data_IF_792332692380
#
_entry.id   IF_792332692380
#
_cell.length_a   1.000
_cell.length_b   1.000
_cell.length_c   1.000
_cell.angle_alpha   90.00
_cell.angle_beta   90.00
_cell.angle_gamma   90.00
#
_symmetry.space_group_name_H-M   'P 1'
#
loop_
_entity.id
_entity.type
_entity.pdbx_description
1 polymer ?
#
# COMPACT_ATOMS: atom_id res chain seq x y z
N UNK A 1 -0.65 -22.28 11.22
CA UNK A 1 -0.67 -22.36 9.51
C UNK A 1 -1.51 -21.06 9.46
N UNK A 2 -2.67 -20.94 9.94
CA UNK A 2 -3.73 -20.06 9.24
C UNK A 2 -3.65 -18.69 9.57
N UNK A 3 -3.03 -18.37 11.08
CA UNK A 3 -2.71 -16.73 11.36
C UNK A 3 -1.37 -16.40 10.44
N UNK A 4 -0.76 -17.15 10.20
CA UNK A 4 0.20 -16.67 9.02
C UNK A 4 -0.05 -16.15 7.80
N UNK A 5 -0.72 -16.86 7.02
CA UNK A 5 -1.66 -16.58 5.96
C UNK A 5 -2.75 -15.15 6.04
N UNK A 6 -3.09 -15.39 7.40
CA UNK A 6 -4.30 -13.88 7.47
C UNK A 6 -3.40 -12.71 7.74
N UNK A 7 -1.89 -12.60 8.48
CA UNK A 7 -1.36 -11.67 8.44
C UNK A 7 -0.96 -11.38 7.28
N UNK A 8 0.04 -11.96 6.22
CA UNK A 8 0.40 -12.12 4.95
C UNK A 8 -0.51 -11.48 3.94
N UNK A 9 -1.47 -12.23 3.99
CA UNK A 9 -2.68 -11.26 3.11
C UNK A 9 -3.25 -9.90 3.85
N UNK A 10 -3.35 -9.88 4.95
CA UNK A 10 -3.69 -8.50 5.37
C UNK A 10 -2.09 -7.69 5.00
N UNK A 11 -1.50 -7.98 5.30
CA UNK A 11 -0.48 -6.69 4.81
C UNK A 11 -0.61 -6.55 3.29
N UNK A 12 -0.80 -7.70 2.42
CA UNK A 12 -0.23 -7.33 1.14
C UNK A 12 -1.90 -6.59 0.32
N UNK A 13 -2.88 -7.05 1.08
CA UNK A 13 -4.40 -6.34 0.79
C UNK A 13 -4.28 -4.97 0.80
N UNK A 14 -3.59 -4.06 2.13
CA UNK A 14 -3.28 -3.15 2.76
C UNK A 14 -2.59 -2.15 1.67
N UNK A 15 -1.16 -3.02 1.55
CA UNK A 15 -0.16 -2.29 1.09
C UNK A 15 -0.71 -1.79 -0.49
N UNK A 16 -0.70 -2.94 -1.23
CA UNK A 16 -1.84 -3.17 -2.47
C UNK A 16 -2.45 -1.68 -2.87
N UNK A 17 -3.71 -1.48 -1.84
CA UNK A 17 -4.94 -0.34 -2.04
C UNK A 17 -4.37 0.82 -1.53
N UNK A 18 -3.04 0.92 -0.79
CA UNK A 18 -2.29 2.02 -0.65
C UNK A 18 -1.49 2.54 -1.99
N UNK A 19 -1.24 1.87 -2.53
CA UNK A 19 -0.20 2.12 -4.20
C UNK A 19 -1.23 2.16 -5.19
N UNK A 20 -2.89 1.43 -4.98
CA UNK A 20 -3.97 1.90 -6.13
C UNK A 20 -3.82 3.23 -5.78
N UNK A 21 -3.80 4.16 -4.42
CA UNK A 21 -4.49 5.36 -4.65
C UNK A 21 -3.67 6.35 -4.40
N UNK A 22 -1.74 5.59 -4.52
CA UNK A 22 -0.98 6.53 -4.60
C UNK A 22 -0.79 6.41 -6.21
N UNK A 23 -1.24 5.95 -7.38
CA UNK A 23 -1.49 5.73 -8.59
C UNK A 23 -2.45 6.59 -9.37
N UNK A 24 -3.37 6.45 -8.59
CA UNK A 24 -4.92 6.90 -9.25
C UNK A 24 -4.88 8.70 -8.51
N UNK A 25 -3.89 8.83 -7.27
CA UNK A 25 -3.54 10.16 -6.98
C UNK A 25 -2.90 10.97 -7.99
N UNK A 26 -1.99 10.40 -8.49
CA UNK A 26 -0.92 10.88 -9.65
C UNK A 26 -1.24 10.80 -11.13
N UNK A 27 -2.10 9.73 -11.62
CA UNK A 27 -2.76 9.68 -12.74
C UNK A 27 -4.17 10.77 -13.01
N UNK A 28 -4.94 10.79 -11.93
CA UNK A 28 -6.11 12.00 -12.05
C UNK A 28 -5.33 13.24 -12.90
N UNK A 29 -5.27 13.81 -13.88
CA UNK A 29 -5.07 15.33 -14.57
C UNK A 29 -5.62 16.36 -13.67
N UNK A 30 -5.69 17.74 -14.03
CA UNK A 30 -5.91 18.66 -13.59
C UNK A 30 -7.44 18.87 -14.86
N UNK A 31 -7.04 18.55 -15.51
CA UNK A 31 -8.54 18.99 -16.72
C UNK A 31 -9.86 18.05 -15.96
N UNK A 32 -9.14 16.79 -15.47
CA UNK A 32 -10.51 16.07 -15.00
C UNK A 32 -11.11 16.34 -13.82
N UNK A 33 -10.28 17.41 -12.85
CA UNK A 33 -10.64 17.83 -11.57
C UNK A 33 -11.59 18.95 -11.78
N UNK A 34 -10.98 19.81 -13.02
CA UNK A 34 -11.98 21.20 -13.52
C UNK A 34 -12.97 20.62 -14.20
N UNK A 35 -13.20 19.30 -14.85
CA UNK A 35 -14.48 18.78 -15.30
C UNK A 35 -15.74 18.99 -14.25
N UNK A 36 -15.00 17.85 -13.23
CA UNK A 36 -15.80 17.72 -11.82
C UNK A 36 -16.34 18.80 -11.23
N UNK A 37 -15.14 20.00 -10.70
CA UNK A 37 -15.76 20.86 -10.26
C UNK A 37 -16.57 22.00 -10.87
N UNK A 38 -16.75 21.74 -12.62
CA UNK A 38 -17.59 22.42 -13.36
C UNK A 38 -19.05 22.02 -13.37
N UNK A 39 -19.00 19.99 -13.15
CA UNK A 39 -20.49 19.62 -12.93
C UNK A 39 -20.85 19.95 -11.49
N UNK A 40 -20.02 20.44 -10.92
CA UNK A 40 -21.01 21.04 -9.49
C UNK A 40 -20.65 20.09 -8.29
N UNK A 41 -19.56 19.00 -8.38
CA UNK A 41 -19.19 17.65 -7.19
C UNK A 41 -18.44 18.07 -6.48
N UNK A 42 -18.89 17.90 -5.17
CA UNK A 42 -17.87 18.43 -4.22
C UNK A 42 -16.55 17.47 -4.48
N UNK A 43 -16.60 16.70 -4.77
CA UNK A 43 -14.91 15.65 -5.25
C UNK A 43 -14.66 16.24 -6.03
N UNK A 44 -14.79 17.44 -7.22
CA UNK A 44 -13.72 18.38 -7.40
C UNK A 44 -13.17 18.85 -6.59
N UNK A 45 -13.81 19.18 -5.88
CA UNK A 45 -13.13 20.58 -5.09
C UNK A 45 -11.74 20.14 -3.94
N UNK A 46 -12.26 18.67 -2.86
CA UNK A 46 -11.22 17.94 -2.57
C UNK A 46 -10.35 17.61 -3.70
N UNK A 47 -10.27 17.06 -4.77
CA UNK A 47 -9.57 16.31 -5.16
C UNK A 47 -8.37 17.27 -5.83
N UNK A 48 -9.39 18.97 -5.83
CA UNK A 48 -8.03 20.16 -6.05
C UNK A 48 -6.97 20.17 -5.08
N UNK A 49 -8.05 20.20 -3.80
CA UNK A 49 -6.93 20.78 -2.77
C UNK A 49 -6.13 19.62 -2.29
N UNK A 50 -6.17 18.30 -2.33
CA UNK A 50 -5.11 17.30 -2.27
C UNK A 50 -4.59 16.97 -3.42
N UNK A 51 -4.61 17.58 -4.27
CA UNK A 51 -3.85 17.77 -5.68
C UNK A 51 -2.96 18.94 -5.32
N UNK A 52 -3.20 19.93 -5.00
CA UNK A 52 -2.37 21.02 -4.87
C UNK A 52 -1.11 20.80 -3.55
N UNK A 53 -1.62 20.08 -2.56
CA UNK A 53 -0.96 19.31 -1.88
C UNK A 53 -0.36 17.91 -1.56
N UNK A 54 -0.34 17.38 -3.16
CA UNK A 54 0.03 16.27 -3.45
C UNK A 54 0.62 15.41 -2.13
N UNK A 55 2.09 15.71 -1.67
CA UNK A 55 2.94 15.37 -1.28
C UNK A 55 2.38 14.48 0.46
N UNK A 56 1.24 15.59 0.71
CA UNK A 56 0.66 15.36 2.23
C UNK A 56 -0.35 14.34 2.17
N UNK A 57 -1.28 13.54 1.17
CA UNK A 57 -1.98 12.38 1.21
C UNK A 57 -1.38 11.47 0.83
N UNK A 58 0.06 11.54 -0.23
CA UNK A 58 1.11 10.71 -0.52
C UNK A 58 2.03 10.46 0.79
N UNK A 59 2.18 11.53 1.05
CA UNK A 59 3.16 10.61 2.62
C UNK A 59 1.97 9.82 3.99
N UNK A 60 0.89 10.57 3.86
CA UNK A 60 0.18 9.56 4.42
C UNK A 60 0.36 7.94 3.89
N UNK A 61 0.39 7.99 2.71
CA UNK A 61 -0.04 6.96 2.06
C UNK A 61 1.20 6.05 2.26
N UNK A 62 1.82 6.38 2.04
CA UNK A 62 3.63 5.77 2.44
C UNK A 62 3.87 5.13 3.80
N UNK A 63 3.65 6.14 4.85
CA UNK A 63 3.15 5.72 6.04
C UNK A 63 2.55 4.80 6.31
N UNK A 64 1.01 4.64 6.25
CA UNK A 64 0.38 3.36 6.41
C UNK A 64 1.00 1.97 5.44
N UNK A 65 1.78 2.29 4.53
CA UNK A 65 2.35 1.28 3.94
C UNK A 65 2.95 0.70 4.40
N UNK A 66 4.01 1.44 5.10
CA UNK A 66 4.94 1.00 5.78
C UNK A 66 4.76 0.28 7.29
N UNK A 67 3.90 0.77 7.76
CA UNK A 67 3.03 0.46 8.64
C UNK A 67 2.59 -1.24 8.51
N UNK A 68 1.81 -1.44 7.49
CA UNK A 68 1.36 -2.80 7.01
C UNK A 68 2.25 -3.56 7.19
N UNK A 69 3.59 -3.16 6.13
CA UNK A 69 4.73 -4.16 5.71
C UNK A 69 5.67 -4.10 7.16
N UNK A 70 5.71 -3.56 8.26
CA UNK A 70 6.14 -3.42 9.29
C UNK A 70 5.68 -4.84 10.15
N UNK A 71 4.41 -4.41 10.68
CA UNK A 71 3.17 -5.52 11.15
C UNK A 71 3.24 -6.86 10.50
N UNK A 72 3.31 -7.07 9.08
CA UNK A 72 3.28 -8.05 7.96
C UNK A 72 4.30 -8.72 8.43
N UNK A 73 5.68 -8.04 8.23
CA UNK A 73 7.25 -8.77 8.14
C UNK A 73 7.53 -9.34 9.79
N UNK A 74 6.80 -8.63 11.41
CA UNK A 74 6.71 -8.81 12.42
C UNK A 74 5.96 -10.03 12.88
N UNK A 75 4.83 -10.11 11.99
CA UNK A 75 3.79 -11.43 12.28
C UNK A 75 4.12 -12.29 11.45
N UNK A 76 4.90 -12.44 10.26
CA UNK A 76 5.14 -13.11 9.25
C UNK A 76 6.10 -13.93 10.13
N UNK A 77 7.02 -12.87 11.09
CA UNK A 77 8.84 -13.51 11.18
C UNK A 77 8.41 -14.30 12.70
N UNK A 78 7.59 -13.59 13.27
CA UNK A 78 7.04 -14.30 15.07
C UNK A 78 6.22 -15.78 14.01
N UNK A 79 5.65 -16.26 13.69
CA UNK A 79 4.81 -16.88 13.21
C UNK A 79 5.86 -18.12 12.60
N UNK A 80 6.74 -17.89 11.57
CA UNK A 80 7.90 -18.81 10.95
C UNK A 80 8.95 -19.30 12.23
N UNK A 81 9.16 -18.49 13.33
CA UNK A 81 10.23 -18.54 14.47
C UNK A 81 9.25 -20.03 15.07
N UNK A 82 7.83 -19.89 15.38
CA UNK A 82 7.24 -20.90 15.83
C UNK A 82 6.99 -21.86 15.57
N UNK A 83 7.01 -22.14 14.15
CA UNK A 83 6.47 -23.08 13.16
C UNK A 83 7.86 -24.05 12.46
N UNK A 84 8.53 -23.13 12.84
CA UNK A 84 9.95 -23.66 11.62
C UNK A 84 11.49 -23.66 12.40
N UNK A 85 11.30 -22.84 13.25
CA UNK A 85 12.27 -22.19 14.33
C UNK A 85 13.12 -21.00 13.53
N UNK A 86 14.35 -20.51 13.87
CA UNK A 86 14.80 -19.18 13.59
C UNK A 86 15.61 -19.34 12.06
N UNK A 87 16.21 -20.38 11.85
CA UNK A 87 16.51 -20.64 10.35
C UNK A 87 15.52 -20.31 9.34
N UNK A 88 14.57 -20.36 9.68
CA UNK A 88 13.63 -20.21 8.25
C UNK A 88 12.93 -18.82 8.48
N UNK A 89 12.97 -18.22 9.60
CA UNK A 89 13.07 -16.62 9.57
C UNK A 89 13.30 -15.50 8.72
N UNK A 90 14.70 -15.54 8.50
CA UNK A 90 15.22 -14.77 7.58
C UNK A 90 14.64 -14.68 6.50
N UNK A 91 14.84 -16.66 6.06
CA UNK A 91 14.23 -16.27 4.45
C UNK A 91 12.60 -16.37 4.45
N UNK A 92 11.87 -16.24 5.35
CA UNK A 92 10.82 -16.17 5.30
C UNK A 92 10.35 -14.75 5.05
N UNK A 93 10.93 -13.58 5.71
CA UNK A 93 10.92 -12.43 5.88
C UNK A 93 11.92 -11.49 4.48
N UNK A 94 12.58 -12.24 3.95
CA UNK A 94 13.34 -11.98 2.25
C UNK A 94 12.04 -11.80 1.93
N UNK A 95 11.76 -13.41 1.59
CA UNK A 95 10.76 -13.68 0.46
C UNK A 95 9.07 -12.88 0.82
N UNK A 96 8.89 -12.56 1.66
CA UNK A 96 7.49 -11.90 2.30
C UNK A 96 7.92 -10.11 1.76
N UNK A 97 9.27 -9.82 1.93
CA UNK A 97 9.62 -8.45 1.45
C UNK A 97 9.77 -8.65 -0.28
N UNK A 98 9.75 -9.29 -0.51
CA UNK A 98 9.88 -9.58 -2.19
C UNK A 98 8.55 -9.20 -3.10
N UNK A 99 7.82 -10.30 -2.13
CA UNK A 99 6.11 -10.24 -2.84
C UNK A 99 5.41 -9.11 -2.26
N UNK A 100 5.91 -8.14 -1.21
CA UNK A 100 5.63 -6.67 -1.29
C UNK A 100 5.38 -6.29 -2.21
N UNK A 101 7.06 -6.15 -2.41
CA UNK A 101 7.88 -4.69 -3.03
C UNK A 101 6.98 -5.41 -4.73
N UNK A 102 6.62 -6.73 -5.51
CA UNK A 102 6.80 -6.75 -7.02
C UNK A 102 5.06 -6.81 -6.69
N UNK A 103 4.09 -6.88 -5.93
CA UNK A 103 3.31 -7.21 -5.85
C UNK A 103 2.18 -5.78 -5.65
N UNK A 104 2.92 -5.04 -4.40
CA UNK A 104 2.61 -3.71 -3.87
C UNK A 104 2.77 -2.75 -4.45
N UNK A 105 4.27 -2.70 -4.95
CA UNK A 105 4.92 -1.43 -5.44
C UNK A 105 5.04 -1.61 -7.19
N UNK A 106 5.62 -2.77 -7.41
CA UNK A 106 6.15 -2.46 -8.82
C UNK A 106 4.68 -2.66 -9.77
N UNK A 107 3.83 -3.75 -9.71
CA UNK A 107 2.39 -3.78 -10.77
C UNK A 107 1.50 -2.68 -10.44
N UNK A 108 1.22 -1.90 -8.95
CA UNK A 108 0.51 -0.69 -9.66
C UNK A 108 0.84 0.54 -9.57
N UNK A 109 2.25 0.68 -9.64
CA UNK A 109 2.89 1.75 -10.60
C UNK A 109 3.74 2.11 -11.77
N UNK A 110 3.12 0.31 -12.60
CA UNK A 110 3.69 0.30 -13.80
C UNK A 110 2.46 0.27 -14.81
N UNK A 111 1.09 -0.49 -14.22
CA UNK A 111 0.12 -0.26 -14.82
C UNK A 111 -0.40 0.72 -14.57
#
# INVERSE_FOLDING_TARGET
MTALIVFFLTALLVSFLCSLLESVLLSVSHAHIAVLIKDGEKTGQIMESLKEKINRPLAAILTINTIANMVGATGVGAQTFHLFGSKWVAVSSFVLTLSILIFSEIIPKTL
#
